data_IF_160192912998
#
_entry.id   IF_160192912998
#
_cell.length_a   1.000
_cell.length_b   1.000
_cell.length_c   1.000
_cell.angle_alpha   90.00
_cell.angle_beta   90.00
_cell.angle_gamma   90.00
#
_symmetry.space_group_name_H-M   'P 1'
#
loop_
_entity.id
_entity.type
_entity.pdbx_description
1 polymer ?
#
# COMPACT_ATOMS: atom_id res chain seq x y z
N UNK A 1 -7.27 -34.55 12.96
CA UNK A 1 -6.24 -33.81 13.67
C UNK A 1 -6.21 -32.76 12.15
N UNK A 2 -6.05 -31.53 12.91
CA UNK A 2 -5.61 -30.25 12.28
C UNK A 2 -4.15 -30.91 11.12
N UNK A 3 -4.39 -30.22 10.31
CA UNK A 3 -2.80 -30.27 9.11
C UNK A 3 -1.76 -30.24 9.78
N UNK A 4 -0.75 -30.87 10.15
CA UNK A 4 0.67 -30.77 10.39
C UNK A 4 1.09 -29.57 9.29
N UNK A 5 1.69 -27.93 9.73
CA UNK A 5 2.43 -27.36 8.91
C UNK A 5 3.61 -27.75 8.90
N UNK A 6 4.41 -28.32 9.57
CA UNK A 6 5.70 -28.61 9.46
C UNK A 6 5.70 -28.83 8.18
N UNK A 7 7.16 -28.31 7.24
CA UNK A 7 7.35 -28.46 5.59
C UNK A 7 7.78 -29.56 5.51
N UNK A 8 7.80 -30.67 6.24
CA UNK A 8 8.09 -31.64 5.89
C UNK A 8 6.98 -32.67 5.44
N UNK A 9 5.63 -32.16 6.40
CA UNK A 9 4.41 -32.58 5.62
C UNK A 9 3.32 -32.32 4.37
N UNK A 10 3.59 -30.99 4.91
CA UNK A 10 3.11 -30.05 3.42
C UNK A 10 3.87 -29.16 2.77
N UNK A 11 5.15 -29.61 2.44
CA UNK A 11 5.96 -29.63 1.54
C UNK A 11 6.80 -27.51 1.68
N UNK A 12 7.18 -27.51 0.51
CA UNK A 12 7.66 -26.19 0.56
C UNK A 12 7.65 -25.95 -1.14
N UNK A 13 8.36 -24.01 -1.03
CA UNK A 13 7.91 -23.82 -2.60
C UNK A 13 8.76 -22.53 -2.71
N UNK A 14 9.26 -22.18 -3.60
CA UNK A 14 10.11 -21.30 -4.32
C UNK A 14 9.96 -20.75 -5.36
N UNK A 15 10.40 -19.78 -6.11
CA UNK A 15 10.30 -18.67 -7.43
C UNK A 15 11.40 -18.74 -8.30
N UNK A 16 12.00 -18.67 -9.32
CA UNK A 16 12.36 -18.58 -10.14
C UNK A 16 12.37 -17.97 -11.16
N UNK A 17 13.27 -16.90 -12.04
CA UNK A 17 14.26 -16.24 -10.83
C UNK A 17 13.92 -15.58 -9.58
N UNK A 18 14.37 -15.74 -8.61
CA UNK A 18 14.39 -14.78 -7.06
C UNK A 18 15.27 -13.68 -7.09
N UNK A 19 15.68 -13.20 -7.91
CA UNK A 19 16.05 -11.73 -8.35
C UNK A 19 14.91 -10.46 -8.27
N UNK A 20 15.57 -9.48 -7.28
CA UNK A 20 14.79 -8.46 -7.90
C UNK A 20 14.12 -7.77 -9.14
N UNK A 21 13.13 -7.58 -9.08
CA UNK A 21 12.53 -7.25 -10.71
C UNK A 21 11.92 -5.92 -10.75
N UNK A 22 11.97 -5.28 -11.53
CA UNK A 22 11.94 -3.92 -11.52
C UNK A 22 10.41 -3.77 -11.75
N UNK A 23 9.86 -2.62 -11.31
CA UNK A 23 8.61 -2.52 -11.47
C UNK A 23 8.10 -2.17 -13.17
N UNK A 24 6.90 -2.95 -13.06
CA UNK A 24 6.19 -3.13 -14.65
C UNK A 24 7.23 -3.77 -15.64
N UNK A 25 7.86 -4.36 -15.33
CA UNK A 25 8.80 -5.05 -16.35
C UNK A 25 8.61 -6.58 -16.80
N UNK A 26 8.63 -6.80 -17.84
CA UNK A 26 7.71 -7.77 -18.40
C UNK A 26 8.74 -9.41 -18.50
N UNK A 27 8.22 -10.03 -17.93
CA UNK A 27 8.93 -11.21 -17.68
C UNK A 27 8.32 -12.99 -17.61
N UNK A 28 9.71 -13.79 -16.99
CA UNK A 28 8.71 -15.00 -17.22
C UNK A 28 9.32 -15.42 -15.46
N UNK A 29 8.22 -15.93 -14.89
CA UNK A 29 8.52 -16.69 -13.46
C UNK A 29 8.24 -18.02 -13.17
N UNK A 30 8.67 -18.64 -12.69
CA UNK A 30 8.70 -20.43 -12.52
C UNK A 30 8.41 -20.45 -10.95
N UNK A 31 7.20 -20.95 -10.34
CA UNK A 31 6.85 -20.59 -8.62
C UNK A 31 6.38 -22.29 -8.61
N UNK A 32 7.37 -22.56 -7.91
CA UNK A 32 7.12 -24.02 -7.90
C UNK A 32 7.00 -24.54 -6.76
N UNK A 33 6.62 -25.86 -6.49
CA UNK A 33 6.06 -26.46 -5.29
C UNK A 33 6.44 -27.53 -5.36
N UNK A 34 7.32 -28.20 -4.19
CA UNK A 34 7.17 -29.48 -3.66
C UNK A 34 6.66 -30.39 -2.46
N UNK A 35 5.94 -31.23 -3.57
CA UNK A 35 5.18 -32.34 -2.23
C UNK A 35 5.50 -32.61 -1.11
N UNK A 36 5.07 -32.78 0.03
CA UNK A 36 5.24 -32.64 1.20
C UNK A 36 4.80 -34.38 1.40
N UNK A 37 5.54 -34.73 2.76
CA UNK A 37 4.90 -36.62 3.15
C UNK A 37 3.48 -36.58 2.85
N UNK A 38 2.35 -36.01 3.22
CA UNK A 38 1.17 -36.08 2.62
C UNK A 38 0.94 -36.45 1.69
N UNK A 39 1.49 -36.03 0.41
CA UNK A 39 1.28 -36.51 -0.95
C UNK A 39 -0.22 -35.67 -1.57
N UNK A 40 -0.11 -35.59 -2.62
CA UNK A 40 -1.36 -34.95 -3.09
C UNK A 40 -2.12 -35.55 -4.26
N UNK A 41 -3.60 -35.70 -3.55
CA UNK A 41 -4.24 -36.52 -4.34
C UNK A 41 -5.74 -36.16 -5.84
N UNK A 42 -5.93 -37.09 -6.24
CA UNK A 42 -6.87 -36.23 -7.31
C UNK A 42 -7.95 -35.16 -6.79
N UNK A 43 -7.85 -34.38 -7.45
CA UNK A 43 -8.63 -32.72 -7.38
C UNK A 43 -8.25 -31.89 -5.98
N UNK A 44 -6.47 -32.77 -5.63
CA UNK A 44 -6.44 -31.47 -4.21
C UNK A 44 -5.71 -30.58 -5.13
N UNK A 45 -6.04 -29.21 -4.49
CA UNK A 45 -5.53 -27.89 -4.97
C UNK A 45 -4.50 -26.83 -4.40
N UNK A 46 -3.98 -26.62 -5.42
CA UNK A 46 -2.81 -25.89 -4.44
C UNK A 46 -2.97 -24.47 -4.67
N UNK A 47 -3.43 -23.30 -4.39
CA UNK A 47 -3.92 -21.99 -4.25
C UNK A 47 -2.30 -20.99 -4.26
N UNK A 48 -1.90 -20.02 -5.40
CA UNK A 48 -0.62 -19.26 -5.07
C UNK A 48 -1.51 -17.55 -5.14
N UNK A 49 -1.51 -17.26 -4.12
CA UNK A 49 -1.94 -16.13 -4.07
C UNK A 49 -1.17 -15.05 -3.72
N UNK A 50 -1.73 -13.35 -4.71
CA UNK A 50 -0.84 -12.28 -3.90
C UNK A 50 -1.81 -11.57 -3.36
N UNK A 51 -1.03 -10.50 -2.94
CA UNK A 51 -2.18 -9.57 -1.96
C UNK A 51 -3.18 -8.87 -2.77
N UNK A 52 -4.47 -8.50 -2.32
CA UNK A 52 -5.19 -7.75 -2.91
C UNK A 52 -4.76 -5.98 -3.87
N UNK A 53 -3.92 -5.49 -3.09
CA UNK A 53 -2.93 -4.36 -3.53
C UNK A 53 -2.08 -4.85 -4.19
N UNK A 54 -1.88 -5.28 -5.56
CA UNK A 54 -1.24 -5.98 -6.59
C UNK A 54 -1.93 -5.53 -8.13
N UNK A 55 -1.04 -5.10 -8.97
CA UNK A 55 -1.41 -4.73 -10.03
C UNK A 55 -0.58 -6.10 -11.16
N UNK A 56 0.15 -6.79 -10.56
CA UNK A 56 0.26 -7.72 -11.52
C UNK A 56 -0.60 -8.58 -12.59
N UNK A 57 0.27 -8.71 -13.43
CA UNK A 57 -0.50 -9.25 -14.88
C UNK A 57 -1.64 -10.22 -14.28
N UNK A 58 -2.81 -10.14 -14.81
CA UNK A 58 -3.95 -11.46 -14.99
C UNK A 58 -3.29 -12.18 -15.96
N UNK A 59 -3.52 -13.90 -15.02
CA UNK A 59 -2.94 -14.80 -15.94
C UNK A 59 -3.97 -15.14 -17.15
N UNK A 60 -3.61 -15.96 -18.00
CA UNK A 60 -4.49 -16.66 -19.31
C UNK A 60 -3.43 -17.55 -19.27
N UNK A 61 -4.40 -18.96 -20.18
CA UNK A 61 -4.41 -20.49 -20.20
C UNK A 61 -4.50 -20.80 -21.36
N UNK A 62 -4.61 -19.49 -22.50
CA UNK A 62 -5.74 -20.40 -23.86
C UNK A 62 -4.77 -19.56 -25.29
N UNK A 63 -4.04 -18.53 -24.83
CA UNK A 63 -2.82 -17.69 -26.16
C UNK A 63 -1.48 -17.91 -25.70
N UNK A 64 -0.77 -18.98 -26.66
CA UNK A 64 0.76 -19.14 -26.26
C UNK A 64 1.20 -17.76 -26.57
N UNK A 65 0.56 -16.92 -27.76
CA UNK A 65 1.18 -15.76 -28.38
C UNK A 65 0.76 -14.27 -27.59
N UNK A 66 -0.36 -14.48 -26.51
CA UNK A 66 -0.49 -13.73 -25.74
C UNK A 66 0.24 -13.31 -24.55
N UNK A 67 0.15 -12.17 -24.14
CA UNK A 67 0.48 -11.68 -22.68
C UNK A 67 0.17 -12.13 -21.77
N UNK A 68 0.62 -12.55 -20.43
CA UNK A 68 0.32 -13.49 -19.43
C UNK A 68 -0.29 -14.53 -19.56
N UNK A 69 0.43 -15.61 -20.55
CA UNK A 69 0.39 -17.00 -20.96
C UNK A 69 1.08 -17.66 -19.71
N UNK A 70 -0.25 -18.29 -18.81
CA UNK A 70 0.63 -18.73 -17.93
C UNK A 70 0.46 -21.43 -18.16
N UNK A 71 1.73 -21.72 -17.80
CA UNK A 71 1.33 -23.14 -18.00
C UNK A 71 1.78 -24.00 -16.82
N UNK A 72 1.43 -25.07 -16.94
CA UNK A 72 1.87 -25.90 -15.88
C UNK A 72 2.50 -27.24 -15.94
N UNK A 73 3.70 -27.35 -15.29
CA UNK A 73 4.40 -28.61 -16.11
C UNK A 73 4.29 -29.59 -14.42
N UNK A 74 4.02 -30.53 -14.66
CA UNK A 74 4.56 -31.60 -13.23
C UNK A 74 5.94 -32.51 -13.60
N UNK A 75 6.25 -32.62 -12.39
CA UNK A 75 7.90 -33.52 -12.52
C UNK A 75 7.64 -34.60 -11.07
N UNK A 76 6.90 -35.73 -11.91
CA UNK A 76 6.18 -36.31 -10.84
C UNK A 76 6.61 -37.59 -11.55
N UNK A 77 6.49 -38.99 -10.60
CA UNK A 77 6.57 -40.70 -10.97
C UNK A 77 5.05 -40.97 -11.45
N UNK A 78 4.60 -40.17 -11.30
CA UNK A 78 3.12 -40.94 -11.49
C UNK A 78 2.75 -40.09 -12.97
N UNK A 79 2.82 -41.14 -14.34
CA UNK A 79 2.90 -40.98 -15.59
C UNK A 79 1.73 -40.30 -15.98
N UNK A 80 0.24 -40.74 -15.26
CA UNK A 80 -0.96 -40.68 -15.92
C UNK A 80 -1.45 -39.19 -14.57
N UNK A 81 -0.62 -38.34 -14.04
CA UNK A 81 -0.92 -37.35 -13.42
C UNK A 81 -1.20 -36.37 -14.17
N UNK A 82 -1.99 -35.64 -14.24
CA UNK A 82 -2.67 -34.28 -14.85
C UNK A 82 -2.46 -33.30 -13.95
N UNK A 83 -2.15 -32.06 -14.27
CA UNK A 83 -2.66 -30.61 -13.72
C UNK A 83 -3.12 -29.88 -14.89
N UNK A 84 -4.01 -28.86 -14.04
CA UNK A 84 -4.49 -27.58 -14.74
C UNK A 84 -4.92 -26.40 -14.16
N UNK A 85 -4.88 -25.41 -14.57
CA UNK A 85 -4.99 -23.42 -14.30
C UNK A 85 -6.27 -23.63 -14.26
N UNK A 86 -6.48 -22.26 -13.00
CA UNK A 86 -7.30 -21.21 -13.19
C UNK A 86 -6.74 -20.09 -12.19
N UNK A 87 -7.94 -19.74 -12.65
CA UNK A 87 -7.32 -18.07 -11.61
C UNK A 87 -8.76 -17.36 -11.42
N UNK A 88 -8.50 -17.74 -9.57
CA UNK A 88 -9.88 -16.84 -8.68
C UNK A 88 -9.63 -15.89 -8.46
N UNK A 89 -9.98 -14.34 -8.45
CA UNK A 89 -9.98 -13.27 -8.31
C UNK A 89 -10.72 -12.89 -6.72
N UNK A 90 -10.99 -14.05 -5.84
CA UNK A 90 -11.29 -13.70 -4.55
C UNK A 90 -11.19 -15.63 -4.44
N UNK A 91 -10.62 -16.11 -4.27
CA UNK A 91 -10.39 -17.15 -4.28
C UNK A 91 -9.83 -18.08 -2.97
N UNK A 92 -8.95 -16.72 -1.86
CA UNK A 92 -8.92 -16.75 -0.22
C UNK A 92 -9.58 -15.75 0.43
N UNK A 93 -9.51 -15.76 1.81
CA UNK A 93 -9.40 -14.67 2.62
C UNK A 93 -8.77 -13.38 2.85
N UNK A 94 -8.86 -12.21 2.90
CA UNK A 94 -8.00 -11.04 2.75
C UNK A 94 -6.87 -11.18 3.64
N UNK A 95 -5.80 -10.74 3.21
CA UNK A 95 -6.13 -9.41 1.92
C UNK A 95 -5.03 -10.51 0.96
N UNK A 96 -5.38 -11.94 0.50
CA UNK A 96 -5.01 -12.93 -0.39
C UNK A 96 -5.84 -13.17 -1.48
N UNK A 97 -6.60 -12.47 -2.06
CA UNK A 97 -7.51 -12.65 -2.66
C UNK A 97 -7.39 -13.56 -4.28
N UNK A 98 -6.58 -12.92 -4.89
CA UNK A 98 -5.85 -13.05 -6.60
C UNK A 98 -5.39 -14.41 -6.72
N UNK A 99 -5.91 -15.25 -6.44
CA UNK A 99 -5.28 -16.64 -6.32
C UNK A 99 -4.94 -17.34 -8.14
N UNK A 100 -3.70 -17.81 -8.37
CA UNK A 100 -3.60 -19.15 -9.36
C UNK A 100 -4.00 -20.24 -8.56
N UNK A 101 -5.05 -21.16 -9.32
CA UNK A 101 -5.02 -22.22 -8.42
C UNK A 101 -4.47 -23.26 -9.40
N UNK A 102 -3.72 -24.08 -9.15
CA UNK A 102 -3.76 -25.52 -9.62
C UNK A 102 -3.92 -26.74 -9.14
N UNK A 103 -5.01 -27.33 -9.83
CA UNK A 103 -5.27 -28.57 -9.55
C UNK A 103 -4.38 -29.40 -10.03
N UNK A 104 -4.67 -30.77 -9.36
CA UNK A 104 -4.17 -32.19 -9.40
C UNK A 104 -5.74 -32.68 -10.27
N UNK A 105 -5.61 -32.96 -11.56
CA UNK A 105 -6.74 -32.89 -12.28
C UNK A 105 -7.29 -34.44 -12.55
N UNK A 106 -6.26 -35.25 -12.12
CA UNK A 106 -5.81 -37.21 -12.66
C UNK A 106 -4.85 -37.46 -12.02
N UNK A 107 -4.50 -38.79 -11.48
CA UNK A 107 -3.55 -39.31 -10.56
C UNK A 107 -3.25 -38.68 -9.54
N UNK A 108 -1.88 -38.81 -8.61
CA UNK A 108 -1.70 -38.17 -7.54
C UNK A 108 -0.10 -38.32 -7.45
N UNK A 109 0.10 -37.30 -6.57
CA UNK A 109 1.54 -36.62 -6.05
C UNK A 109 2.13 -37.26 -5.27
N UNK A 110 3.26 -37.40 -5.68
CA UNK A 110 4.11 -38.45 -3.89
C UNK A 110 5.52 -37.15 -3.53
N UNK A 111 5.27 -37.53 -2.00
CA UNK A 111 6.94 -36.83 -1.76
C UNK A 111 7.61 -36.80 -2.53
N UNK A 112 8.36 -35.57 -2.71
CA UNK A 112 9.43 -35.26 -4.00
C UNK A 112 8.91 -34.88 -5.05
N UNK A 113 8.06 -34.69 -5.52
CA UNK A 113 7.21 -34.49 -6.39
C UNK A 113 6.58 -33.50 -6.57
N UNK A 114 6.92 -32.82 -8.65
CA UNK A 114 6.86 -31.18 -7.78
C UNK A 114 6.06 -30.60 -9.29
N UNK A 115 5.02 -29.61 -8.80
CA UNK A 115 4.65 -28.69 -9.58
C UNK A 115 4.86 -27.28 -9.85
N UNK A 116 5.18 -26.85 -11.23
CA UNK A 116 6.16 -26.32 -11.83
C UNK A 116 4.93 -25.10 -12.60
N UNK A 117 4.78 -23.84 -11.95
CA UNK A 117 4.02 -22.88 -12.67
C UNK A 117 4.53 -21.63 -13.55
N UNK A 118 4.42 -21.61 -14.65
CA UNK A 118 5.15 -20.69 -15.41
C UNK A 118 4.12 -19.45 -15.61
N UNK A 119 4.43 -18.47 -14.68
CA UNK A 119 3.86 -17.46 -15.03
C UNK A 119 4.45 -16.38 -16.34
N UNK A 120 3.76 -16.17 -17.59
CA UNK A 120 4.56 -15.25 -18.61
C UNK A 120 5.19 -16.21 -19.25
N UNK A 121 4.71 -17.66 -19.65
CA UNK A 121 5.84 -18.26 -20.85
C UNK A 121 5.88 -17.72 -21.83
N UNK A 122 7.05 -17.61 -22.72
CA UNK A 122 7.16 -17.29 -23.70
C UNK A 122 7.33 -18.75 -24.94
N UNK A 123 7.15 -19.36 -25.06
CA UNK A 123 7.62 -20.67 -25.78
C UNK A 123 6.78 -20.53 -26.76
N UNK A 124 5.39 -19.72 -26.65
CA UNK A 124 4.74 -19.53 -28.23
C UNK A 124 5.11 -18.23 -28.63
N UNK A 125 5.90 -17.21 -27.84
CA UNK A 125 6.19 -15.93 -28.53
C UNK A 125 5.84 -14.86 -27.84
N UNK A 126 5.00 -14.98 -26.82
CA UNK A 126 4.65 -14.10 -26.25
C UNK A 126 5.51 -13.46 -25.71
N UNK A 127 4.98 -12.07 -24.92
CA UNK A 127 5.76 -11.02 -24.11
C UNK A 127 6.49 -11.43 -22.66
N UNK A 128 5.81 -12.13 -22.15
CA UNK A 128 5.67 -12.96 -21.26
C UNK A 128 4.43 -12.17 -19.79
N UNK A 129 4.89 -11.96 -18.45
CA UNK A 129 3.72 -11.62 -17.75
C UNK A 129 4.67 -9.94 -17.07
N UNK A 130 3.72 -9.10 -17.13
CA UNK A 130 3.92 -7.90 -16.41
C UNK A 130 3.99 -7.86 -14.97
N UNK A 131 5.02 -7.51 -14.25
CA UNK A 131 5.16 -7.54 -13.18
C UNK A 131 4.73 -6.40 -12.54
N UNK A 132 4.18 -6.31 -10.88
CA UNK A 132 3.56 -4.72 -10.53
C UNK A 132 4.24 -3.94 -10.90
N UNK A 133 3.94 -2.55 -10.58
CA UNK A 133 3.98 -0.77 -11.47
C UNK A 133 4.73 -0.62 -10.12
N UNK A 134 4.33 -0.71 -8.79
CA UNK A 134 4.73 -0.24 -7.71
C UNK A 134 6.12 -0.74 -6.95
N UNK A 135 6.69 0.03 -5.89
CA UNK A 135 7.89 -0.65 -5.39
C UNK A 135 7.35 -1.64 -4.35
N UNK A 136 7.91 -2.90 -3.37
CA UNK A 136 7.29 -3.71 -2.73
C UNK A 136 8.77 -4.41 -2.18
N UNK A 137 9.00 -4.35 -0.98
CA UNK A 137 9.87 -5.44 -0.47
C UNK A 137 9.24 -6.43 0.62
N UNK A 138 9.76 -7.63 -0.42
CA UNK A 138 9.41 -8.44 0.08
C UNK A 138 8.18 -8.89 -0.53
N UNK A 139 7.64 -8.78 -1.61
CA UNK A 139 6.71 -8.84 -2.58
C UNK A 139 6.15 -10.60 -2.41
N UNK A 140 5.20 -11.30 -1.81
CA UNK A 140 4.86 -12.35 -1.35
C UNK A 140 3.81 -13.08 -2.53
N UNK A 141 4.24 -14.35 -3.06
CA UNK A 141 3.13 -14.89 -3.75
C UNK A 141 3.06 -16.18 -2.64
N UNK A 142 1.93 -15.79 -2.14
CA UNK A 142 1.75 -16.97 -0.74
C UNK A 142 1.10 -18.31 -0.94
N UNK A 143 1.52 -19.51 -0.86
CA UNK A 143 0.64 -20.81 -0.92
C UNK A 143 0.45 -21.11 0.36
N UNK A 144 -0.70 -21.95 -0.34
CA UNK A 144 -2.00 -22.33 0.14
C UNK A 144 -2.63 -23.50 -0.21
N UNK A 145 -2.19 -24.61 0.86
CA UNK A 145 -2.14 -26.17 0.74
C UNK A 145 -3.51 -26.67 1.49
N UNK A 146 -3.88 -27.79 0.72
CA UNK A 146 -4.81 -28.44 1.61
C UNK A 146 -4.48 -29.97 0.62
N UNK A 147 -4.36 -30.91 1.31
CA UNK A 147 -3.37 -31.72 0.87
C UNK A 147 -4.34 -32.75 1.07
N UNK A 148 -5.67 -32.35 1.54
CA UNK A 148 -6.61 -33.77 2.18
C UNK A 148 -7.52 -33.57 1.05
N UNK A 149 -7.55 -32.25 0.00
CA UNK A 149 -8.80 -31.81 -0.78
C UNK A 149 -9.92 -31.49 -0.17
N UNK A 150 -9.88 -30.83 1.32
CA UNK A 150 -10.89 -30.31 1.83
C UNK A 150 -11.52 -29.14 1.75
N UNK A 151 -10.56 -28.14 1.32
CA UNK A 151 -10.82 -26.95 0.80
C UNK A 151 -10.45 -25.99 2.36
N UNK A 152 -9.90 -26.84 3.05
CA UNK A 152 -9.35 -25.98 4.31
C UNK A 152 -7.80 -25.95 3.68
N UNK A 153 -7.52 -24.86 3.72
CA UNK A 153 -5.91 -24.37 3.17
C UNK A 153 -5.12 -24.38 4.78
N UNK A 154 -4.05 -24.67 4.31
CA UNK A 154 -2.84 -24.21 5.37
C UNK A 154 -1.94 -23.21 4.68
N UNK A 155 -1.29 -22.26 5.05
CA UNK A 155 -0.24 -21.69 4.65
C UNK A 155 1.01 -22.26 4.55
N UNK A 156 1.82 -22.22 3.83
CA UNK A 156 3.22 -22.21 3.78
C UNK A 156 4.09 -21.27 4.54
N UNK A 157 4.55 -21.92 5.56
CA UNK A 157 5.51 -20.55 6.50
C UNK A 157 6.72 -19.52 6.06
N UNK A 158 6.99 -20.50 4.92
CA UNK A 158 8.65 -19.89 3.96
C UNK A 158 7.87 -19.66 2.62
N UNK A 159 6.74 -18.92 2.28
CA UNK A 159 6.36 -18.76 0.78
C UNK A 159 7.30 -17.68 0.46
N UNK A 160 7.94 -18.39 -1.47
CA UNK A 160 8.71 -16.97 -2.04
C UNK A 160 7.78 -15.79 -1.81
N UNK A 161 9.34 -15.15 -1.76
CA UNK A 161 9.21 -13.25 -1.94
C UNK A 161 9.99 -12.92 -2.75
N UNK A 162 9.77 -11.78 -3.39
CA UNK A 162 10.89 -10.92 -4.29
C UNK A 162 10.75 -9.53 -4.14
N UNK A 163 11.79 -8.52 -4.09
CA UNK A 163 11.73 -7.60 -4.22
C UNK A 163 11.57 -6.88 -5.24
N UNK A 164 10.49 -5.97 -5.33
CA UNK A 164 10.11 -5.32 -6.52
C UNK A 164 10.65 -3.28 -6.35
N UNK A 165 11.08 -3.44 -7.29
CA UNK A 165 12.35 -2.62 -7.19
C UNK A 165 12.31 -1.30 -8.28
N UNK A 166 12.54 -0.12 -8.13
CA UNK A 166 12.34 1.21 -9.22
C UNK A 166 13.05 1.38 -10.28
N UNK A 167 12.17 1.82 -11.52
CA UNK A 167 12.96 1.31 -12.90
C UNK A 167 14.15 2.51 -12.78
N UNK A 168 14.08 2.75 -14.62
CA UNK A 168 15.01 3.79 -14.96
C UNK A 168 14.71 4.80 -15.01
N UNK A 169 15.17 6.42 -15.21
CA UNK A 169 15.40 7.31 -15.16
C UNK A 169 14.04 7.85 -16.24
N UNK A 170 13.13 8.34 -15.55
CA UNK A 170 11.92 8.51 -16.95
C UNK A 170 11.75 10.45 -16.63
N UNK A 171 11.57 10.64 -15.70
CA UNK A 171 11.29 12.06 -15.08
C UNK A 171 11.97 13.01 -13.74
N UNK A 172 11.98 13.75 -13.54
CA UNK A 172 12.69 14.81 -12.58
C UNK A 172 11.28 15.15 -11.79
N UNK A 173 11.24 15.10 -10.21
CA UNK A 173 10.11 15.91 -9.36
C UNK A 173 11.14 16.94 -8.65
N UNK A 174 10.20 17.41 -8.82
CA UNK A 174 10.39 18.79 -7.32
C UNK A 174 9.96 18.90 -6.41
N UNK A 175 9.57 18.96 -5.02
CA UNK A 175 8.40 19.34 -4.24
C UNK A 175 9.15 20.33 -2.90
N UNK A 176 8.26 20.85 -2.92
CA UNK A 176 8.54 22.29 -1.68
C UNK A 176 7.35 22.51 -0.95
N UNK A 177 7.15 23.10 0.22
CA UNK A 177 6.19 24.19 0.70
C UNK A 177 5.40 24.92 0.03
N UNK A 178 4.01 25.18 0.20
CA UNK A 178 3.64 26.44 -0.55
C UNK A 178 3.78 27.11 0.26
N UNK A 179 3.78 27.51 1.73
CA UNK A 179 4.04 28.54 2.05
C UNK A 179 5.37 28.58 3.23
N UNK A 180 5.95 29.76 3.53
CA UNK A 180 7.09 29.30 4.42
C UNK A 180 6.98 30.81 5.33
N UNK A 181 7.34 30.74 6.91
CA UNK A 181 7.88 32.25 7.04
C UNK A 181 9.15 32.74 6.56
N UNK A 182 9.05 34.32 6.53
CA UNK A 182 10.15 34.87 6.32
C UNK A 182 11.87 34.27 6.68
N UNK A 183 12.78 34.38 6.13
CA UNK A 183 14.00 34.25 6.97
C UNK A 183 14.07 32.76 7.69
N UNK A 184 12.49 32.00 7.85
CA UNK A 184 12.59 30.57 8.60
C UNK A 184 13.13 29.88 7.43
N UNK A 185 14.20 28.61 7.82
CA UNK A 185 14.32 27.69 7.04
C UNK A 185 13.17 26.22 6.66
N UNK A 186 13.31 26.02 5.49
CA UNK A 186 12.33 24.69 5.34
C UNK A 186 13.43 24.06 4.19
N UNK A 187 12.91 22.74 4.20
CA UNK A 187 13.26 21.38 2.94
C UNK A 187 12.64 21.67 2.10
N UNK A 188 12.93 21.37 0.79
CA UNK A 188 12.41 20.76 -0.40
C UNK A 188 12.83 19.70 -1.08
N UNK A 189 12.04 18.71 -1.94
CA UNK A 189 13.08 17.31 -1.93
C UNK A 189 13.07 17.36 -3.86
N UNK A 190 13.78 16.82 -4.02
CA UNK A 190 13.91 16.44 -5.73
C UNK A 190 13.99 15.11 -5.48
N UNK A 191 13.55 14.38 -6.53
CA UNK A 191 13.38 12.96 -7.25
C UNK A 191 13.82 12.61 -8.51
N UNK A 192 14.13 11.47 -9.15
CA UNK A 192 14.21 10.96 -10.03
C UNK A 192 13.39 9.87 -10.01
N UNK A 193 12.16 9.97 -10.85
CA UNK A 193 11.23 8.73 -11.16
C UNK A 193 11.02 8.24 -12.51
N UNK A 194 10.88 6.68 -11.76
CA UNK A 194 10.99 5.64 -13.36
C UNK A 194 9.35 6.18 -13.41
N UNK A 195 8.83 5.49 -14.77
CA UNK A 195 7.66 5.74 -16.21
C UNK A 195 6.38 5.57 -15.39
N UNK A 196 6.45 4.58 -13.82
CA UNK A 196 5.05 4.57 -12.77
C UNK A 196 4.88 5.44 -11.88
N UNK A 197 6.09 6.34 -11.48
CA UNK A 197 6.30 7.65 -10.82
C UNK A 197 6.92 6.70 -9.19
N UNK A 198 8.04 5.56 -9.44
CA UNK A 198 8.63 5.20 -8.38
C UNK A 198 9.59 5.95 -8.28
N UNK A 199 10.56 6.35 -7.17
CA UNK A 199 11.66 6.82 -7.28
C UNK A 199 12.90 5.64 -7.69
N UNK A 200 13.51 6.16 -8.56
CA UNK A 200 14.44 5.33 -9.16
C UNK A 200 15.67 4.62 -8.31
N UNK A 201 16.26 3.03 -8.44
CA UNK A 201 17.04 2.48 -7.79
C UNK A 201 18.58 2.87 -8.78
N UNK A 202 18.26 2.73 -9.86
CA UNK A 202 19.22 2.38 -11.04
C UNK A 202 18.84 3.87 -11.84
N UNK A 203 19.74 4.81 -11.21
CA UNK A 203 20.11 6.22 -11.88
C UNK A 203 21.34 6.74 -11.34
N UNK A 204 22.43 6.83 -12.67
CA UNK A 204 23.66 7.76 -12.28
C UNK A 204 23.69 9.01 -13.25
N UNK A 205 23.65 9.92 -12.20
CA UNK A 205 23.90 11.31 -12.80
C UNK A 205 23.66 12.43 -11.73
N UNK A 206 24.24 13.58 -12.20
CA UNK A 206 24.22 14.97 -11.81
C UNK A 206 23.14 15.71 -12.19
N UNK A 207 22.19 16.32 -11.45
CA UNK A 207 20.70 16.84 -11.35
C UNK A 207 21.35 18.28 -11.12
N UNK A 208 21.46 19.30 -12.10
CA UNK A 208 21.25 20.84 -11.53
C UNK A 208 20.40 21.73 -11.16
N UNK A 209 20.76 22.47 -10.20
CA UNK A 209 20.01 23.30 -9.91
C UNK A 209 19.89 24.77 -10.02
N UNK A 210 18.65 25.25 -9.78
CA UNK A 210 18.72 27.01 -9.67
C UNK A 210 17.54 27.64 -9.03
N UNK A 211 17.50 28.81 -8.89
CA UNK A 211 15.93 29.37 -8.36
C UNK A 211 15.56 29.99 -9.00
N UNK A 212 13.78 29.61 -9.38
CA UNK A 212 12.90 30.00 -10.82
C UNK A 212 12.24 31.20 -10.25
N UNK A 213 12.30 32.34 -10.62
CA UNK A 213 11.51 33.42 -10.32
C UNK A 213 12.01 34.40 -9.28
N UNK A 214 12.41 34.10 -7.91
CA UNK A 214 13.04 34.97 -6.99
C UNK A 214 14.42 34.29 -6.57
N UNK A 215 14.92 35.06 -5.54
CA UNK A 215 16.30 34.50 -4.97
C UNK A 215 15.60 33.11 -3.62
N UNK A 216 16.44 32.28 -4.04
CA UNK A 216 16.55 30.96 -2.77
C UNK A 216 17.85 30.60 -2.18
N UNK A 217 18.00 31.09 -1.02
CA UNK A 217 19.25 31.37 -0.20
C UNK A 217 19.11 29.37 -0.02
N UNK A 218 20.51 29.38 0.31
CA UNK A 218 20.80 27.37 0.71
C UNK A 218 20.79 26.79 -0.62
N UNK A 219 20.24 27.25 -1.74
CA UNK A 219 19.75 26.40 -2.89
C UNK A 219 21.45 25.63 -3.30
N UNK A 220 21.65 24.26 -3.44
CA UNK A 220 22.79 23.57 -3.98
C UNK A 220 23.36 24.17 -5.40
N UNK A 221 24.45 23.95 -5.77
CA UNK A 221 24.26 24.03 -7.26
C UNK A 221 23.69 22.96 -8.13
N UNK A 222 24.10 21.80 -7.27
CA UNK A 222 23.92 20.40 -8.04
C UNK A 222 23.44 19.42 -6.92
N UNK A 223 22.61 18.74 -7.42
CA UNK A 223 22.84 17.26 -6.50
C UNK A 223 23.45 15.64 -7.65
N UNK A 224 24.00 14.72 -7.27
CA UNK A 224 24.25 13.54 -7.57
C UNK A 224 23.70 12.59 -6.59
N UNK A 225 22.99 11.72 -8.51
CA UNK A 225 22.63 10.60 -7.69
C UNK A 225 23.54 9.27 -7.96
N UNK A 226 23.29 8.07 -7.34
CA UNK A 226 24.20 7.04 -7.70
C UNK A 226 23.41 5.84 -7.62
N UNK A 227 23.97 4.79 -8.92
CA UNK A 227 22.70 3.88 -8.90
C UNK A 227 22.99 2.89 -7.73
N UNK A 228 22.18 2.34 -7.02
CA UNK A 228 21.96 1.69 -5.73
C UNK A 228 20.96 1.89 -4.68
N UNK A 229 21.32 3.73 -4.77
CA UNK A 229 20.75 4.62 -3.81
C UNK A 229 19.38 4.95 -4.20
N UNK A 230 18.06 4.85 -3.57
CA UNK A 230 16.67 5.53 -4.10
C UNK A 230 17.44 6.74 -4.17
N UNK A 231 17.17 7.35 -5.78
CA UNK A 231 17.50 8.73 -6.30
C UNK A 231 16.06 9.69 -5.37
N UNK A 232 16.24 10.07 -4.48
CA UNK A 232 15.68 10.88 -3.32
C UNK A 232 16.54 11.78 -2.37
N UNK A 233 16.46 13.26 -2.94
CA UNK A 233 17.72 14.25 -2.14
C UNK A 233 16.29 15.25 -1.62
N UNK A 234 16.92 15.44 -0.20
CA UNK A 234 16.44 16.38 0.83
C UNK A 234 17.24 17.97 0.27
N UNK A 235 16.41 18.84 -0.13
CA UNK A 235 17.46 19.88 -0.18
C UNK A 235 17.29 20.96 1.26
N UNK A 236 18.09 20.86 2.22
CA UNK A 236 17.81 21.04 3.16
C UNK A 236 18.40 23.14 3.38
N UNK A 237 17.58 23.74 4.30
CA UNK A 237 18.16 25.23 5.02
C UNK A 237 17.83 26.16 4.01
N UNK A 238 17.05 25.77 3.11
CA UNK A 238 16.38 26.96 1.94
C UNK A 238 15.76 27.73 2.46
N UNK A 239 15.42 29.54 2.31
CA UNK A 239 14.94 30.48 2.81
C UNK A 239 14.81 31.46 1.57
N UNK A 240 13.81 31.78 1.72
CA UNK A 240 13.22 33.29 1.63
C UNK A 240 13.17 34.49 2.34
N UNK A 241 14.07 35.45 2.24
CA UNK A 241 14.07 36.94 3.17
C UNK A 241 13.20 37.49 3.45
N UNK A 242 12.22 37.89 2.65
CA UNK A 242 11.52 38.72 2.78
C UNK A 242 9.78 38.36 2.52
N UNK A 243 9.22 38.73 3.83
CA UNK A 243 7.45 38.86 3.21
C UNK A 243 7.22 39.07 1.96
N UNK A 244 6.38 38.23 1.11
CA UNK A 244 5.88 38.25 -0.27
C UNK A 244 6.99 37.78 -0.97
N UNK A 245 8.02 37.64 -1.03
CA UNK A 245 9.53 36.66 -1.45
C UNK A 245 8.58 35.23 -2.00
N UNK A 246 8.80 35.31 -3.75
CA UNK A 246 8.23 33.81 -4.55
C UNK A 246 9.60 33.37 -5.32
N UNK A 247 9.73 31.81 -5.06
CA UNK A 247 10.26 31.16 -6.10
C UNK A 247 9.72 29.67 -5.95
N UNK A 248 10.75 29.09 -6.88
CA UNK A 248 10.70 27.82 -7.09
C UNK A 248 11.99 27.44 -7.61
N UNK A 249 12.04 26.24 -6.79
CA UNK A 249 13.41 25.21 -6.95
C UNK A 249 13.10 24.41 -8.69
N UNK A 250 14.07 25.15 -9.30
CA UNK A 250 14.83 24.47 -11.02
C UNK A 250 15.10 23.23 -11.12
N UNK A 251 15.33 22.60 -11.70
CA UNK A 251 16.40 21.27 -11.82
C UNK A 251 16.42 20.82 -13.32
N UNK A 252 17.04 20.57 -13.64
CA UNK A 252 17.71 19.75 -15.12
C UNK A 252 19.00 18.83 -14.81
N UNK A 253 18.72 17.63 -16.31
CA UNK A 253 19.46 16.65 -16.25
C UNK A 253 19.07 15.94 -17.71
N UNK A 254 19.92 16.52 -18.54
CA UNK A 254 20.48 16.27 -19.99
C UNK A 254 19.03 17.27 -20.57
N UNK A 255 18.27 16.71 -21.11
CA UNK A 255 16.77 17.43 -21.83
C UNK A 255 15.69 17.56 -20.60
N UNK A 256 15.89 16.63 -19.74
CA UNK A 256 14.57 16.54 -18.42
C UNK A 256 14.90 18.08 -17.86
N UNK A 257 13.60 18.27 -17.71
CA UNK A 257 13.32 19.75 -16.63
C UNK A 257 12.27 19.31 -16.03
N UNK A 258 12.46 20.70 -14.53
CA UNK A 258 11.13 20.24 -13.51
C UNK A 258 11.13 21.55 -12.81
N UNK A 259 10.12 22.26 -11.98
CA UNK A 259 9.94 23.34 -11.22
C UNK A 259 9.22 22.49 -10.13
N UNK A 260 9.65 23.21 -8.92
CA UNK A 260 8.35 22.79 -7.71
C UNK A 260 7.33 23.47 -8.05
N UNK A 261 6.50 23.48 -7.68
CA UNK A 261 5.43 24.11 -6.80
C UNK A 261 6.06 25.49 -6.39
N UNK A 262 5.15 26.43 -6.07
CA UNK A 262 5.12 27.87 -5.73
C UNK A 262 5.35 27.93 -4.27
N UNK A 263 6.81 28.59 -3.83
CA UNK A 263 7.01 28.93 -2.33
C UNK A 263 6.56 30.25 -2.14
N UNK A 264 5.86 30.43 -1.09
CA UNK A 264 5.36 32.25 -0.90
C UNK A 264 5.76 32.05 0.06
N UNK A 265 6.86 33.29 0.66
CA UNK A 265 6.99 33.94 2.04
C UNK A 265 5.92 34.27 2.55
N UNK A 266 5.32 34.38 3.98
CA UNK A 266 3.80 34.78 4.25
C UNK A 266 4.18 35.99 4.62
N UNK A 267 2.86 36.59 4.32
CA UNK A 267 3.06 38.03 4.79
C UNK A 267 2.71 37.94 7.08
N UNK A 268 3.11 39.00 7.62
CA UNK A 268 2.01 39.21 8.79
C UNK A 268 0.77 38.48 9.52
N UNK A 269 0.48 37.66 10.27
CA UNK A 269 -0.69 37.07 10.27
C UNK A 269 -1.44 35.97 9.31
N UNK A 270 -0.32 36.35 8.24
CA UNK A 270 -1.31 34.70 7.29
C UNK A 270 -1.00 33.72 8.05
N UNK A 271 -1.66 32.57 7.85
CA UNK A 271 -2.31 30.99 7.74
C UNK A 271 -1.47 30.50 6.86
N UNK A 272 -0.27 29.77 7.47
CA UNK A 272 0.22 28.64 6.90
C UNK A 272 -0.42 27.48 6.36
N UNK A 273 0.30 26.86 5.04
CA UNK A 273 -0.76 25.52 4.26
C UNK A 273 0.64 24.53 4.59
N UNK A 274 -0.41 23.51 5.02
CA UNK A 274 0.45 22.28 5.40
C UNK A 274 -0.37 21.08 4.20
N UNK A 275 0.51 19.76 3.96
CA UNK A 275 0.44 19.06 3.01
C UNK A 275 0.50 17.69 3.77
N UNK A 276 -0.99 16.54 3.96
CA UNK A 276 -0.75 15.23 4.47
C UNK A 276 -2.06 14.60 3.42
N UNK A 277 -1.17 13.46 4.14
CA UNK A 277 -1.96 12.05 3.63
C UNK A 277 -2.40 11.60 4.39
N UNK A 278 -4.03 11.46 5.49
CA UNK A 278 -4.06 10.65 6.91
C UNK A 278 -4.88 9.28 6.36
N UNK A 279 -5.21 9.37 5.25
CA UNK A 279 -5.94 7.64 5.06
C UNK A 279 -4.94 6.92 4.02
N UNK A 280 -4.37 5.61 4.89
CA UNK A 280 -3.37 5.10 4.13
C UNK A 280 -3.32 3.68 4.85
N UNK A 281 -3.25 2.55 3.99
CA UNK A 281 -2.72 0.98 5.16
C UNK A 281 -1.56 0.61 4.40
N UNK A 282 -1.17 -0.46 5.05
CA UNK A 282 0.42 -0.99 5.23
C UNK A 282 0.39 -2.51 4.80
N UNK A 283 0.83 -3.41 4.91
CA UNK A 283 0.47 -5.17 4.78
C UNK A 283 0.17 -5.68 6.40
N UNK A 284 0.12 -4.58 7.44
CA UNK A 284 -0.39 -4.92 8.64
C UNK A 284 -1.96 -5.57 8.21
N UNK A 285 -2.62 -4.88 7.01
CA UNK A 285 -4.06 -5.37 7.17
C UNK A 285 -4.05 -5.67 5.58
N UNK A 286 -4.71 -4.82 4.96
CA UNK A 286 -5.08 -4.97 3.41
C UNK A 286 -3.56 -4.25 2.07
N UNK A 287 -3.15 -3.97 2.96
CA UNK A 287 -2.00 -2.60 1.86
C UNK A 287 -0.75 -3.64 1.19
N UNK A 288 0.28 -3.20 1.11
CA UNK A 288 1.86 -3.77 0.87
C UNK A 288 2.85 -2.93 1.73
N UNK A 289 4.05 -2.88 1.92
CA UNK A 289 4.87 -2.11 2.64
C UNK A 289 4.73 -2.64 4.12
N UNK A 290 5.77 -2.22 5.27
CA UNK A 290 5.59 -2.17 6.45
C UNK A 290 5.06 -0.74 6.96
N UNK A 291 4.99 -0.08 8.20
CA UNK A 291 4.49 0.83 8.65
C UNK A 291 5.62 1.95 9.02
N UNK A 292 6.68 1.55 9.07
CA UNK A 292 8.37 2.04 9.08
C UNK A 292 8.10 2.50 7.23
N UNK A 293 8.20 1.65 6.03
CA UNK A 293 8.03 2.13 4.84
C UNK A 293 7.10 2.84 4.30
N UNK A 294 5.94 3.08 4.77
CA UNK A 294 4.69 3.52 5.41
C UNK A 294 5.20 5.44 5.80
N UNK A 295 5.72 5.35 6.99
CA UNK A 295 6.06 6.33 7.36
C UNK A 295 7.14 7.17 6.79
N UNK A 296 8.51 6.14 6.19
CA UNK A 296 9.54 6.80 5.62
C UNK A 296 8.65 7.71 3.92
N UNK A 297 8.18 6.72 3.41
CA UNK A 297 8.19 7.54 2.25
C UNK A 297 7.55 8.59 2.32
N UNK A 298 5.88 8.99 3.21
CA UNK A 298 5.64 9.85 3.05
C UNK A 298 6.24 11.06 3.92
N UNK A 299 7.24 10.86 4.83
CA UNK A 299 8.27 12.11 5.19
C UNK A 299 9.10 12.12 4.66
N UNK A 300 10.30 10.93 3.72
CA UNK A 300 11.17 11.55 3.46
C UNK A 300 11.44 11.32 1.32
N UNK A 301 10.43 10.80 1.20
CA UNK A 301 9.56 10.45 -0.51
C UNK A 301 8.99 11.70 -0.68
N UNK A 302 8.22 11.66 0.15
CA UNK A 302 6.55 12.33 -0.55
C UNK A 302 6.53 13.70 -0.20
N UNK A 303 7.17 14.13 0.82
CA UNK A 303 7.40 15.29 1.34
C UNK A 303 6.50 15.78 2.70
N UNK A 304 5.55 14.93 2.92
CA UNK A 304 4.32 14.94 3.72
C UNK A 304 4.59 16.04 5.06
N UNK A 305 3.87 16.98 5.61
CA UNK A 305 3.60 17.75 6.83
C UNK A 305 3.03 16.62 7.69
N UNK A 306 1.51 16.34 7.41
CA UNK A 306 1.13 15.56 8.01
C UNK A 306 0.57 13.99 7.53
N UNK A 307 0.55 13.22 8.66
CA UNK A 307 0.44 11.43 8.29
C UNK A 307 -0.61 10.59 9.41
N UNK A 308 -1.34 10.16 8.62
CA UNK A 308 -1.74 8.98 9.58
C UNK A 308 -2.26 7.98 9.20
N UNK A 309 -2.22 6.46 10.08
CA UNK A 309 -2.22 5.14 9.04
C UNK A 309 -3.27 5.10 9.70
N UNK A 310 -4.66 4.30 8.92
CA UNK A 310 -5.81 3.84 8.80
C UNK A 310 -5.91 2.31 8.47
N UNK A 311 -5.52 1.54 9.67
CA UNK A 311 -5.67 0.31 9.40
C UNK A 311 -7.45 -0.46 9.69
N UNK A 312 -7.66 -1.54 8.69
CA UNK A 312 -8.95 -1.62 9.02
C UNK A 312 -8.98 -2.08 10.06
N UNK A 313 -9.60 -1.40 11.43
CA UNK A 313 -10.49 -1.88 12.71
C UNK A 313 -10.59 -3.59 13.13
N UNK A 314 -10.85 -4.38 12.24
CA UNK A 314 -11.36 -6.00 12.43
C UNK A 314 -10.36 -6.46 12.13
N UNK A 315 -8.70 -5.85 11.20
CA UNK A 315 -7.77 -7.08 10.98
C UNK A 315 -6.73 -6.12 12.02
N UNK A 316 -6.15 -5.30 12.75
CA UNK A 316 -5.80 -4.65 13.91
C UNK A 316 -5.90 -5.79 15.09
N UNK A 317 -4.51 -6.43 15.49
CA UNK A 317 -4.44 -7.23 16.44
C UNK A 317 -3.29 -5.86 17.44
N UNK A 318 -3.80 -6.21 18.61
CA UNK A 318 -3.16 -5.43 19.73
C UNK A 318 -1.58 -5.15 20.23
N UNK A 319 -1.09 -6.22 19.24
CA UNK A 319 0.52 -6.16 18.52
C UNK A 319 0.58 -4.98 17.95
N UNK A 320 -0.09 -5.43 16.42
CA UNK A 320 0.13 -4.61 15.69
C UNK A 320 -0.79 -2.88 16.13
N UNK A 321 -1.21 -2.94 16.93
CA UNK A 321 -1.45 -1.95 17.70
C UNK A 321 -0.64 -0.40 17.87
N UNK A 322 0.24 -1.50 19.26
CA UNK A 322 1.10 -1.22 19.71
C UNK A 322 2.24 -0.71 18.87
N UNK A 323 3.05 -1.90 17.90
CA UNK A 323 3.45 -1.42 17.03
C UNK A 323 3.70 -0.17 16.41
N UNK A 324 2.42 0.34 15.72
CA UNK A 324 1.83 1.38 15.59
C UNK A 324 2.12 2.63 15.99
N UNK A 325 1.89 2.73 17.45
CA UNK A 325 2.63 3.78 18.42
C UNK A 325 3.71 3.53 18.30
N UNK A 326 4.96 2.87 18.83
CA UNK A 326 5.95 2.98 18.61
C UNK A 326 6.57 3.28 17.46
N UNK A 327 6.23 3.03 16.01
CA UNK A 327 6.55 3.73 15.12
C UNK A 327 5.97 5.22 14.86
N UNK A 328 4.80 5.17 14.98
CA UNK A 328 4.96 7.01 15.21
C UNK A 328 5.63 7.59 15.88
N UNK A 329 6.15 7.09 17.60
CA UNK A 329 6.67 7.65 18.18
C UNK A 329 8.21 7.93 17.67
N UNK A 330 8.67 7.29 16.75
CA UNK A 330 9.83 7.19 15.78
C UNK A 330 9.85 7.98 14.71
N UNK A 331 8.92 8.30 14.38
CA UNK A 331 8.73 9.02 12.99
C UNK A 331 8.44 10.43 13.49
N UNK A 332 7.32 10.28 14.17
CA UNK A 332 6.68 12.19 14.10
C UNK A 332 7.61 13.03 14.95
N UNK A 333 7.78 14.27 14.05
CA UNK A 333 8.78 14.91 14.53
C UNK A 333 8.19 16.53 14.11
N UNK A 334 8.05 17.45 15.51
CA UNK A 334 7.27 18.51 15.24
C UNK A 334 7.74 19.73 14.47
N UNK A 335 7.01 20.42 13.43
CA UNK A 335 7.79 20.99 12.70
C UNK A 335 7.92 20.91 11.27
N UNK A 336 8.18 19.17 11.28
CA UNK A 336 8.34 18.32 10.54
C UNK A 336 7.87 17.55 9.49
N UNK A 337 7.03 16.65 10.62
CA UNK A 337 6.14 15.62 9.88
C UNK A 337 5.34 15.24 11.17
N UNK A 338 3.95 15.64 11.46
CA UNK A 338 2.84 15.18 12.62
C UNK A 338 2.26 14.04 11.91
N UNK A 339 2.19 12.73 12.62
CA UNK A 339 1.51 11.79 12.78
C UNK A 339 0.89 11.58 13.95
N UNK A 340 -0.94 11.43 13.33
CA UNK A 340 -1.64 10.84 14.43
C UNK A 340 -1.69 9.73 14.63
N UNK A 341 -2.27 8.98 15.49
CA UNK A 341 -2.20 7.48 15.45
C UNK A 341 -4.06 7.58 15.26
N UNK A 342 -4.53 6.60 14.74
CA UNK A 342 -5.79 6.07 14.20
C UNK A 342 -5.73 4.83 13.64
N UNK A 343 -7.25 4.55 13.35
CA UNK A 343 -7.22 3.30 12.82
C UNK A 343 -9.14 3.66 11.51
N UNK A 344 -9.02 2.61 10.63
CA UNK A 344 -10.21 2.96 10.00
C UNK A 344 -11.04 1.82 10.32
N UNK A 345 -12.19 3.02 11.21
CA UNK A 345 -13.77 2.30 12.04
C UNK A 345 -14.51 1.51 10.21
N UNK A 346 -14.49 0.46 10.16
CA UNK A 346 -14.53 -0.32 9.05
C UNK A 346 -15.95 -0.86 9.10
N UNK A 347 -17.25 -0.27 9.19
CA UNK A 347 -18.23 -0.82 9.81
C UNK A 347 -18.77 -0.81 8.42
N UNK A 348 -19.77 -1.92 8.42
CA UNK A 348 -21.08 -2.29 6.85
C UNK A 348 -21.95 -0.65 6.99
N UNK A 349 -21.50 -0.33 5.42
CA UNK A 349 -23.16 1.00 5.39
C UNK A 349 -24.10 0.37 5.87
N UNK A 350 -25.03 -0.34 6.45
CA UNK A 350 -26.38 -0.01 7.12
C UNK A 350 -26.17 0.00 8.41
N UNK A 351 -25.15 0.05 8.96
CA UNK A 351 -24.75 0.28 10.31
C UNK A 351 -23.52 1.64 10.58
N UNK A 352 -23.53 2.53 9.58
CA UNK A 352 -22.87 3.37 9.46
C UNK A 352 -21.80 3.72 7.83
N UNK A 353 -21.17 2.72 8.01
CA UNK A 353 -20.15 2.56 7.05
C UNK A 353 -18.38 3.39 7.35
N UNK A 354 -17.43 3.12 6.12
CA UNK A 354 -16.44 3.42 6.78
C UNK A 354 -16.08 4.99 7.41
N UNK A 355 -15.48 4.86 8.37
CA UNK A 355 -14.74 6.41 8.99
C UNK A 355 -13.28 5.97 9.44
N UNK A 356 -11.96 6.95 9.21
CA UNK A 356 -11.29 7.19 9.56
C UNK A 356 -11.28 7.86 10.86
N UNK A 357 -10.70 7.16 12.00
CA UNK A 357 -10.75 7.82 13.42
C UNK A 357 -9.20 8.56 13.50
N UNK A 358 -8.93 9.21 14.29
CA UNK A 358 -7.78 9.78 14.52
C UNK A 358 -7.84 10.65 15.33
N UNK A 359 -6.80 10.13 16.81
CA UNK A 359 -6.60 11.15 17.45
C UNK A 359 -5.69 11.71 17.71
N UNK A 360 -5.93 13.45 18.55
CA UNK A 360 -4.96 14.50 18.14
C UNK A 360 -3.76 14.35 19.01
N UNK A 361 -4.14 13.30 20.02
CA UNK A 361 -2.66 12.56 21.23
C UNK A 361 -2.55 11.39 20.92
N UNK A 362 -1.80 10.98 22.08
CA UNK A 362 -1.36 9.28 22.15
C UNK A 362 -2.18 8.57 23.25
N UNK A 363 -3.32 9.50 23.74
CA UNK A 363 -4.33 8.66 24.39
C UNK A 363 -5.50 8.81 23.60
N UNK A 364 -5.31 7.20 22.82
CA UNK A 364 -5.48 6.47 21.59
C UNK A 364 -6.60 5.23 22.11
N UNK A 365 -7.66 4.92 21.81
CA UNK A 365 -7.85 3.44 22.02
C UNK A 365 -8.72 2.69 20.92
N UNK A 366 -8.46 1.57 20.45
CA UNK A 366 -9.18 0.92 19.31
C UNK A 366 -10.41 0.51 19.41
N UNK A 367 -11.34 1.39 19.06
CA UNK A 367 -13.15 0.43 19.08
C UNK A 367 -13.14 0.11 17.84
N UNK A 368 -13.17 -1.32 18.04
CA UNK A 368 -13.53 -1.94 16.55
C UNK A 368 -15.14 -2.10 16.14
N UNK A 369 -15.45 -1.84 14.96
CA UNK A 369 -16.74 -2.38 13.90
C UNK A 369 -17.31 -3.96 14.47
N UNK A 370 -16.40 -4.62 14.08
CA UNK A 370 -16.00 -6.40 14.91
C UNK A 370 -14.84 -6.93 14.77
N UNK A 371 -14.70 -8.16 15.48
CA UNK A 371 -13.68 -8.89 15.73
C UNK A 371 -13.68 -9.96 14.33
N UNK A 372 -14.47 -9.75 12.74
CA UNK A 372 -13.95 -10.60 11.72
C UNK A 372 -12.87 -11.42 11.26
N UNK A 373 -11.83 -10.49 11.55
CA UNK A 373 -10.53 -11.35 10.80
C UNK A 373 -9.36 -11.11 11.95
N UNK A 374 -10.03 -11.01 13.82
CA UNK A 374 -9.05 -11.28 14.99
C UNK A 374 -9.76 -12.13 15.57
N UNK A 375 -8.87 -13.03 15.78
CA UNK A 375 -9.20 -14.47 16.99
C UNK A 375 -9.29 -13.70 18.21
N UNK A 376 -8.31 -12.86 18.59
CA UNK A 376 -8.53 -12.34 20.36
C UNK A 376 -9.65 -11.71 20.47
N UNK A 377 -10.77 -12.32 21.22
CA UNK A 377 -12.13 -11.53 21.34
C UNK A 377 -11.90 -10.39 22.97
N UNK A 378 -11.02 -10.49 23.37
CA UNK A 378 -10.21 -10.01 25.09
C UNK A 378 -10.87 -8.36 24.80
N UNK A 379 -11.01 -8.02 23.83
CA UNK A 379 -11.78 -6.62 24.00
C UNK A 379 -12.89 -6.68 23.25
N UNK A 380 -13.45 -7.56 22.93
CA UNK A 380 -14.79 -7.37 22.07
C UNK A 380 -15.62 -6.63 22.95
N UNK A 381 -16.10 -6.54 23.97
CA UNK A 381 -16.57 -5.63 25.02
C UNK A 381 -16.53 -3.78 24.61
N UNK A 382 -15.42 -3.53 23.91
CA UNK A 382 -15.18 -2.05 23.75
C UNK A 382 -15.77 -1.87 21.95
N UNK A 383 -16.14 -3.36 21.62
CA UNK A 383 -16.54 -3.09 19.99
C UNK A 383 -17.61 -2.24 20.01
N UNK A 384 -18.21 -1.08 19.08
CA UNK A 384 -18.89 -0.47 18.49
C UNK A 384 -19.68 -0.09 17.45
N UNK A 385 -20.75 -1.24 17.33
CA UNK A 385 -21.47 -1.05 16.14
C UNK A 385 -23.16 -1.34 16.76
N UNK A 386 -24.08 -0.35 16.13
CA UNK A 386 -23.46 0.32 14.90
C UNK A 386 -22.78 1.95 14.90
N UNK A 387 -22.81 2.81 13.88
CA UNK A 387 -21.31 3.79 14.29
C UNK A 387 -22.03 4.45 15.32
N UNK A 388 -23.17 4.54 15.46
CA UNK A 388 -23.96 5.88 17.14
C UNK A 388 -23.19 5.43 18.20
N UNK A 389 -22.30 3.94 18.61
CA UNK A 389 -22.17 3.39 19.49
C UNK A 389 -20.63 3.96 19.67
N UNK A 390 -20.03 4.55 18.60
CA UNK A 390 -18.94 4.63 18.14
C UNK A 390 -19.24 6.45 18.63
N UNK A 391 -20.11 7.20 18.25
CA UNK A 391 -20.71 8.61 18.51
C UNK A 391 -20.70 8.68 20.45
N UNK A 392 -21.63 7.59 20.39
CA UNK A 392 -21.57 7.87 21.83
C UNK A 392 -20.62 7.33 23.00
N UNK A 393 -19.76 6.45 22.25
CA UNK A 393 -18.54 6.30 22.92
C UNK A 393 -17.05 7.56 23.01
N UNK A 394 -17.30 8.73 22.12
CA UNK A 394 -16.84 10.06 21.66
C UNK A 394 -17.60 10.70 22.28
N UNK A 395 -18.66 10.61 22.74
CA UNK A 395 -19.35 11.97 23.02
C UNK A 395 -18.43 12.89 24.29
N UNK A 396 -18.09 14.16 23.77
CA UNK A 396 -17.68 14.78 24.67
C UNK A 396 -15.79 15.42 24.66
N UNK A 397 -15.47 14.41 23.78
CA UNK A 397 -14.44 14.30 23.42
C UNK A 397 -14.06 15.50 22.00
N UNK A 398 -12.86 16.22 22.93
CA UNK A 398 -12.41 17.06 21.54
C UNK A 398 -10.98 17.18 20.82
N UNK A 399 -10.77 15.65 20.96
CA UNK A 399 -8.85 15.29 20.45
C UNK A 399 -9.32 14.30 19.93
N UNK A 400 -10.67 13.78 19.12
CA UNK A 400 -11.22 12.92 17.93
C UNK A 400 -11.42 13.36 17.05
N UNK A 401 -11.27 13.18 15.61
CA UNK A 401 -11.89 13.40 14.48
C UNK A 401 -12.25 12.30 13.75
N UNK A 402 -13.51 12.35 13.16
CA UNK A 402 -13.80 10.98 12.21
C UNK A 402 -13.88 11.81 10.66
N UNK A 403 -13.98 11.15 10.09
CA UNK A 403 -13.74 11.57 8.60
C UNK A 403 -14.74 10.14 7.51
N UNK A 404 -16.08 10.91 7.38
CA UNK A 404 -16.41 10.08 6.95
C UNK A 404 -16.05 9.99 5.18
N UNK A 405 -15.52 8.56 4.80
CA UNK A 405 -15.11 8.18 3.47
C UNK A 405 -15.72 7.30 2.66
N UNK A 406 -15.42 7.25 1.34
CA UNK A 406 -15.96 5.91 0.26
C UNK A 406 -14.54 5.00 0.14
N UNK A 407 -14.64 3.85 1.09
CA UNK A 407 -13.09 2.54 0.55
C UNK A 407 -13.81 1.40 0.28
N UNK A 408 -13.47 0.60 1.21
CA UNK A 408 -14.05 -0.76 1.03
C UNK A 408 -15.95 -0.84 1.20
N UNK A 409 -16.23 -0.36 1.77
CA UNK A 409 -17.62 0.41 1.80
C UNK A 409 -18.07 1.81 1.73
N UNK A 410 -19.12 2.27 1.76
CA UNK A 410 -19.69 3.90 1.66
C UNK A 410 -19.81 4.34 3.23
N UNK A 411 -19.49 5.29 3.02
CA UNK A 411 -20.60 5.80 4.48
C UNK A 411 -21.58 6.73 4.89
N UNK A 412 -22.62 6.07 5.00
CA UNK A 412 -23.91 7.13 5.18
C UNK A 412 -23.76 8.09 5.95
N UNK A 413 -23.70 9.11 5.63
CA UNK A 413 -23.89 10.35 6.23
C UNK A 413 -25.08 10.85 6.44
N UNK A 414 -26.09 10.40 5.48
CA UNK A 414 -27.62 10.82 5.44
C UNK A 414 -27.95 10.45 6.68
N UNK A 415 -27.76 8.57 7.13
CA UNK A 415 -28.41 7.90 8.11
C UNK A 415 -27.61 8.68 9.35
N UNK A 416 -25.68 8.71 9.15
CA UNK A 416 -25.63 8.81 10.28
C UNK A 416 -24.30 9.90 10.37
N UNK A 417 -24.47 10.60 11.09
CA UNK A 417 -23.94 11.91 10.97
C UNK A 417 -23.94 12.43 12.51
N UNK A 418 -22.41 12.99 12.99
CA UNK A 418 -22.11 14.07 14.19
C UNK A 418 -21.69 14.68 14.06
N UNK A 419 -22.35 15.99 13.68
CA UNK A 419 -21.27 17.39 13.43
C UNK A 419 -19.60 17.68 14.04
N UNK A 420 -19.90 17.33 15.81
CA UNK A 420 -19.30 17.83 16.19
C UNK A 420 -17.83 16.52 16.02
N UNK A 421 -17.87 15.38 15.63
CA UNK A 421 -16.91 14.31 15.68
C UNK A 421 -16.07 14.14 13.67
N UNK A 422 -17.23 14.38 13.33
CA UNK A 422 -17.48 14.46 11.35
C UNK A 422 -17.21 15.98 10.91
N UNK A 423 -16.39 17.34 11.18
CA UNK A 423 -16.10 18.27 10.58
C UNK A 423 -15.76 18.17 9.47
N UNK A 424 -15.60 16.96 8.73
CA UNK A 424 -14.82 17.22 7.48
C UNK A 424 -15.23 15.99 6.74
N UNK A 425 -15.62 15.76 5.68
CA UNK A 425 -15.68 14.50 4.38
C UNK A 425 -14.46 14.37 3.71
N UNK A 426 -14.33 13.14 3.05
CA UNK A 426 -13.04 12.53 1.89
C UNK A 426 -14.46 12.43 1.07
N UNK A 427 -13.60 13.17 0.00
CA UNK A 427 -14.48 13.23 -1.24
C UNK A 427 -13.54 12.95 -2.69
N UNK A 428 -12.18 11.78 -1.62
CA UNK A 428 -11.14 11.89 -3.36
C UNK A 428 -10.20 10.63 -2.66
N UNK A 429 -10.40 9.36 -3.16
CA UNK A 429 -9.09 8.50 -2.92
C UNK A 429 -8.41 8.14 -4.42
N UNK A 430 -7.58 7.11 -3.95
CA UNK A 430 -6.90 6.37 -5.50
C UNK A 430 -8.42 5.56 -5.36
N UNK A 431 -9.13 4.99 -4.98
CA UNK A 431 -10.66 4.39 -5.41
C UNK A 431 -11.42 5.35 -6.22
N UNK A 432 -11.61 6.51 -6.39
CA UNK A 432 -12.40 7.82 -7.08
C UNK A 432 -12.11 8.58 -6.42
N UNK A 433 -13.29 9.38 -7.08
CA UNK A 433 -13.62 10.84 -6.54
C UNK A 433 -15.63 10.80 -6.68
N UNK A 434 -16.04 11.22 -5.27
CA UNK A 434 -17.01 11.17 -4.54
C UNK A 434 -17.82 12.19 -3.89
N UNK A 435 -17.48 13.10 -5.40
CA UNK A 435 -18.43 14.48 -4.46
C UNK A 435 -19.86 14.26 -4.28
N UNK A 436 -20.33 13.49 -4.84
CA UNK A 436 -21.60 13.35 -4.09
C UNK A 436 -22.04 13.07 -2.58
N UNK A 437 -21.05 12.55 -1.95
CA UNK A 437 -20.42 12.64 -0.42
C UNK A 437 -20.72 14.16 -0.13
N UNK A 438 -20.27 14.99 -0.40
CA UNK A 438 -20.24 16.48 -0.30
C UNK A 438 -22.00 16.65 -0.81
N UNK A 439 -22.43 16.50 -1.90
CA UNK A 439 -23.87 17.01 -1.90
C UNK A 439 -24.67 16.43 -0.68
N UNK A 440 -24.68 15.23 -0.59
CA UNK A 440 -25.49 14.69 0.42
C UNK A 440 -25.21 15.29 1.84
N UNK A 441 -23.87 15.87 2.34
CA UNK A 441 -24.15 16.83 3.30
C UNK A 441 -24.21 18.02 2.93
N UNK A 442 -24.45 18.58 1.96
CA UNK A 442 -25.01 20.10 1.86
C UNK A 442 -26.38 20.03 1.78
N UNK A 443 -27.33 18.84 1.04
CA UNK A 443 -28.49 18.53 1.08
C UNK A 443 -28.99 18.33 2.87
N UNK A 444 -28.37 17.58 3.68
CA UNK A 444 -28.91 17.53 4.89
C UNK A 444 -28.74 18.49 5.73
N UNK A 445 -27.88 20.09 5.28
CA UNK A 445 -27.63 21.37 5.78
C UNK A 445 -26.29 20.99 6.72
N UNK A 446 -25.55 20.30 6.55
CA UNK A 446 -24.13 20.27 7.38
C UNK A 446 -23.27 21.22 7.15
N UNK A 447 -22.40 21.31 7.67
CA UNK A 447 -21.23 22.42 7.90
C UNK A 447 -20.04 21.86 7.72
N UNK A 448 -19.66 20.84 6.81
CA UNK A 448 -18.23 20.30 6.66
C UNK A 448 -16.96 20.91 5.79
N UNK A 449 -15.83 20.46 5.97
CA UNK A 449 -14.59 20.59 5.41
C UNK A 449 -14.61 20.00 3.96
N UNK A 450 -13.39 19.89 3.61
CA UNK A 450 -13.40 18.71 2.03
C UNK A 450 -12.34 18.17 2.84
N UNK A 451 -11.54 16.91 2.63
CA UNK A 451 -10.42 16.25 2.62
C UNK A 451 -10.18 15.36 1.20
N UNK A 452 -9.12 15.22 0.98
CA UNK A 452 -8.60 14.17 -0.27
C UNK A 452 -7.35 13.69 0.37
N UNK A 453 -7.43 12.38 0.44
CA UNK A 453 -6.22 11.56 0.78
C UNK A 453 -6.08 10.05 -0.16
N UNK A 454 -5.39 9.13 0.15
CA UNK A 454 -4.63 8.86 -1.14
C UNK A 454 -5.73 7.48 -0.89
N UNK A 455 -6.15 6.42 0.37
CA UNK A 455 -6.52 5.57 0.33
C UNK A 455 -5.56 4.58 0.12
N UNK A 456 -4.08 4.70 0.37
CA UNK A 456 -3.23 4.01 -0.71
C UNK A 456 -2.89 2.53 0.09
N UNK A 457 -2.80 1.65 -0.88
CA UNK A 457 -2.60 0.07 -0.36
C UNK A 457 -1.31 -0.49 -0.29
#
# INVERSE_FOLDING_TARGET
MPINTDPRFIGRAWITPDTPVVAGAWGTWTLTYEVGAYGYDERARLKIASRFASDWGKPQFTDPKGAEYTTVRLETKCETAVASLAFEPRGQVRPWFKCLVASVADGSLYPGDRIHITVGDRSGGGPGSRAQTFRERGCEFRFFVDPFGTELYVHLEASPRIDMVGGAFHRLVALAPTTVRPGASFDALLKAEDVWGNPCERFDGEVWLDAVGGALAGLPASVAFKSGDVAVARLRGLRLATAGDEARVGARHGDARVESNLVRALGPGESKTWWGDLHGQTRATVGTGTIDEYFAFGRDVALLDMMSHQANDFQVTEEEWQRLKDEIERYHEDGRCVIFVGYEWSGMTPGGGDRNVMYRGDIASLHRSSHAEVDDMADAATDCFPVTELFEQFRGREDVLLVPHIGGRYADIVGFHDARLEPVVEIYSDWGRFEWLLHDALAKGYKVGVVSNSDGH
#
